data_IF_492496310897
#
_entry.id   IF_492496310897
#
_cell.length_a   1.000
_cell.length_b   1.000
_cell.length_c   1.000
_cell.angle_alpha   90.00
_cell.angle_beta   90.00
_cell.angle_gamma   90.00
#
_symmetry.space_group_name_H-M   'P 1'
#
loop_
_entity.id
_entity.type
_entity.pdbx_description
1 polymer ?
#
# COMPACT_ATOMS: atom_id res chain seq x y z
N UNK A 1 -72.17 41.60 7.15
CA UNK A 1 -72.34 40.05 8.56
C UNK A 1 -70.81 40.11 9.35
N UNK A 2 -71.15 40.18 10.46
CA UNK A 2 -71.27 40.52 11.35
C UNK A 2 -70.42 39.12 12.36
N UNK A 3 -69.43 39.06 12.91
CA UNK A 3 -69.42 38.94 14.56
C UNK A 3 -68.61 40.08 14.78
N UNK A 4 -68.48 41.02 15.39
CA UNK A 4 -68.86 40.87 16.94
C UNK A 4 -67.72 40.17 18.21
N UNK A 5 -66.80 40.87 18.24
CA UNK A 5 -66.49 42.19 19.20
C UNK A 5 -67.43 41.96 20.30
N UNK A 6 -66.27 41.34 20.99
CA UNK A 6 -66.72 41.18 22.91
C UNK A 6 -65.52 41.27 23.65
N UNK A 7 -65.38 41.18 24.66
CA UNK A 7 -64.18 41.43 25.45
C UNK A 7 -62.83 41.95 25.11
N UNK A 8 -62.92 43.58 25.31
CA UNK A 8 -63.16 44.49 26.38
C UNK A 8 -62.85 44.44 27.91
N UNK A 9 -62.34 45.31 28.47
CA UNK A 9 -62.23 45.18 30.23
C UNK A 9 -61.35 44.11 30.91
N UNK A 10 -60.62 44.39 31.31
CA UNK A 10 -59.51 43.79 32.13
C UNK A 10 -59.03 45.42 32.39
N UNK A 11 -58.57 45.90 33.37
CA UNK A 11 -57.65 46.89 34.24
C UNK A 11 -57.65 46.91 35.51
N UNK A 12 -56.42 47.21 36.17
CA UNK A 12 -55.03 47.53 35.91
C UNK A 12 -54.58 46.65 36.58
N UNK A 13 -53.04 47.15 36.63
CA UNK A 13 -51.77 46.98 37.75
C UNK A 13 -50.50 47.70 37.24
N UNK A 14 -49.93 48.32 38.20
CA UNK A 14 -48.75 48.45 38.25
C UNK A 14 -47.71 47.52 39.47
N UNK A 15 -46.73 47.17 38.72
CA UNK A 15 -45.79 46.59 39.65
C UNK A 15 -44.27 47.26 38.87
N UNK A 16 -43.81 48.17 40.14
CA UNK A 16 -42.67 48.21 39.62
C UNK A 16 -41.71 48.07 40.84
N UNK A 17 -40.90 46.75 40.45
CA UNK A 17 -40.23 45.95 40.99
C UNK A 17 -38.39 46.37 41.13
N UNK A 18 -38.29 47.27 41.53
CA UNK A 18 -36.66 47.85 41.62
C UNK A 18 -35.82 46.87 41.91
N UNK A 19 -34.80 45.75 41.12
CA UNK A 19 -33.84 45.14 41.63
C UNK A 19 -32.87 45.18 40.45
N UNK A 20 -31.51 45.96 40.98
CA UNK A 20 -30.67 45.67 40.30
C UNK A 20 -29.75 44.34 40.53
N UNK A 21 -30.62 43.62 39.29
CA UNK A 21 -29.65 42.29 38.92
C UNK A 21 -28.48 43.20 38.33
N UNK A 22 -27.27 42.53 39.04
CA UNK A 22 -26.00 42.90 38.61
C UNK A 22 -26.04 41.41 37.51
N UNK A 23 -26.28 41.21 36.57
CA UNK A 23 -26.30 40.46 35.87
C UNK A 23 -24.55 39.69 35.42
N UNK A 24 -24.36 38.80 36.40
CA UNK A 24 -22.90 38.51 36.27
C UNK A 24 -22.52 37.68 35.24
N UNK A 25 -21.92 38.76 34.04
CA UNK A 25 -21.70 38.58 32.72
C UNK A 25 -20.55 37.66 32.65
N UNK A 26 -20.42 36.55 33.12
CA UNK A 26 -19.68 35.69 32.97
C UNK A 26 -19.15 35.13 31.47
N UNK A 27 -18.04 36.34 31.28
CA UNK A 27 -17.39 36.57 30.16
C UNK A 27 -16.17 35.31 30.02
N UNK A 28 -17.25 33.93 29.51
CA UNK A 28 -16.14 32.98 29.54
C UNK A 28 -14.98 33.43 27.97
N UNK A 29 -13.55 33.97 28.39
CA UNK A 29 -13.07 34.31 27.30
C UNK A 29 -13.03 32.87 26.63
N UNK A 30 -13.25 33.09 25.23
CA UNK A 30 -13.21 31.86 24.95
C UNK A 30 -11.87 31.94 24.36
N UNK A 31 -10.69 31.09 25.25
CA UNK A 31 -9.86 30.33 24.90
C UNK A 31 -9.52 29.98 23.76
N UNK A 32 -8.93 30.62 22.64
CA UNK A 32 -8.75 30.19 21.62
C UNK A 32 -7.68 29.14 21.53
N UNK A 33 -7.77 28.29 22.20
CA UNK A 33 -6.99 26.87 21.61
C UNK A 33 -6.84 26.90 20.23
N UNK A 34 -5.93 27.37 19.67
CA UNK A 34 -5.58 27.35 18.29
C UNK A 34 -4.24 25.83 18.79
N UNK A 35 -5.12 24.96 18.56
CA UNK A 35 -5.00 23.82 17.83
C UNK A 35 -4.42 24.16 16.63
N UNK A 36 -3.22 24.49 16.73
CA UNK A 36 -2.09 24.89 15.72
C UNK A 36 -2.04 23.87 14.85
N UNK A 37 -2.59 22.89 13.91
CA UNK A 37 -2.18 21.85 13.43
C UNK A 37 -1.15 21.81 12.68
N UNK A 38 -0.53 21.65 13.03
CA UNK A 38 1.34 21.87 12.61
C UNK A 38 1.06 20.83 11.45
N UNK A 39 0.53 20.57 10.14
CA UNK A 39 0.85 19.66 9.27
C UNK A 39 1.93 19.36 8.93
N UNK A 40 2.43 17.81 9.81
CA UNK A 40 3.85 17.88 9.91
C UNK A 40 4.67 17.03 8.19
N UNK A 41 4.47 18.12 7.30
CA UNK A 41 5.32 17.91 6.00
C UNK A 41 6.96 17.33 5.87
N UNK A 42 6.72 15.56 6.60
CA UNK A 42 8.44 15.48 7.22
C UNK A 42 7.97 13.82 7.51
N UNK A 43 6.96 13.23 6.89
CA UNK A 43 6.98 11.84 7.32
C UNK A 43 6.92 10.89 6.25
N UNK A 44 6.92 11.54 4.76
CA UNK A 44 6.92 10.28 3.67
C UNK A 44 7.86 9.92 2.97
N UNK A 45 9.30 10.50 3.63
CA UNK A 45 10.72 9.77 3.61
C UNK A 45 10.69 8.37 4.22
N UNK A 46 10.58 8.85 5.34
CA UNK A 46 10.82 7.63 6.33
C UNK A 46 9.44 6.20 5.77
N UNK A 47 8.19 6.55 5.72
CA UNK A 47 7.52 5.33 5.28
C UNK A 47 7.71 5.30 3.62
N UNK A 48 8.46 5.61 2.78
CA UNK A 48 9.13 5.35 1.40
C UNK A 48 10.42 4.31 1.78
N UNK A 49 11.27 4.75 2.75
CA UNK A 49 12.27 3.64 3.03
C UNK A 49 11.87 2.26 3.96
N UNK A 50 10.75 2.58 4.41
CA UNK A 50 10.17 1.53 5.33
C UNK A 50 9.53 0.40 3.88
N UNK A 51 8.63 0.90 2.87
CA UNK A 51 8.14 0.04 2.33
C UNK A 51 9.47 -0.52 0.89
N UNK A 52 10.27 0.60 0.86
CA UNK A 52 11.63 -0.12 0.70
C UNK A 52 12.38 -1.34 0.96
N UNK A 53 12.43 -1.56 2.33
CA UNK A 53 13.29 -2.64 2.72
C UNK A 53 12.13 -3.34 2.94
N UNK A 54 10.67 -3.74 3.06
CA UNK A 54 9.68 -4.56 3.11
C UNK A 54 9.87 -5.79 1.51
N UNK A 55 9.72 -4.17 0.45
CA UNK A 55 9.57 -4.96 -0.54
C UNK A 55 11.00 -5.66 -0.92
N UNK A 56 12.25 -5.41 -0.71
CA UNK A 56 13.67 -6.08 -0.72
C UNK A 56 13.58 -6.89 0.10
N UNK A 57 12.73 -7.56 1.22
CA UNK A 57 13.02 -8.69 2.25
C UNK A 57 12.39 -9.83 1.33
N UNK A 58 10.87 -9.17 1.22
CA UNK A 58 9.86 -9.50 0.06
C UNK A 58 10.71 -10.66 -0.90
N UNK A 59 10.99 -9.39 -1.98
CA UNK A 59 11.87 -10.17 -3.19
C UNK A 59 13.40 -11.27 -2.29
N UNK A 60 13.79 -11.43 -1.89
CA UNK A 60 14.95 -12.03 -1.22
C UNK A 60 14.19 -13.58 -0.76
N UNK A 61 12.54 -12.95 0.20
CA UNK A 61 12.49 -14.37 0.84
C UNK A 61 11.64 -15.06 -0.13
N UNK A 62 10.84 -14.33 -1.18
CA UNK A 62 10.73 -15.28 -2.42
C UNK A 62 11.30 -16.29 -2.97
N UNK A 63 12.67 -15.70 -3.49
CA UNK A 63 14.17 -16.25 -4.00
C UNK A 63 14.22 -17.82 -3.29
N UNK A 64 13.95 -17.56 -1.71
CA UNK A 64 14.35 -18.82 -0.91
C UNK A 64 12.95 -19.82 -0.76
N UNK A 65 11.89 -19.39 -0.86
CA UNK A 65 10.67 -20.19 -0.98
C UNK A 65 10.39 -20.99 -2.29
N UNK A 66 10.94 -19.94 -3.36
CA UNK A 66 10.47 -20.71 -4.64
C UNK A 66 11.68 -22.43 -4.81
N UNK A 67 13.30 -21.85 -4.16
CA UNK A 67 14.19 -22.82 -4.14
C UNK A 67 13.49 -23.99 -3.04
N UNK A 68 12.83 -23.75 -2.28
CA UNK A 68 12.02 -24.74 -1.01
C UNK A 68 10.97 -25.40 -1.95
N UNK A 69 10.37 -24.85 -2.70
CA UNK A 69 9.17 -25.37 -3.40
C UNK A 69 9.62 -26.23 -4.62
N UNK A 70 10.66 -25.92 -5.28
CA UNK A 70 11.80 -26.66 -6.40
C UNK A 70 12.26 -27.51 -5.88
N UNK A 71 12.85 -27.55 -4.69
CA UNK A 71 13.40 -28.83 -4.09
C UNK A 71 12.80 -29.86 -3.50
N UNK A 72 11.09 -29.56 -3.64
CA UNK A 72 9.78 -30.14 -2.74
C UNK A 72 9.40 -31.30 -4.04
N UNK A 73 8.93 -30.92 -5.15
CA UNK A 73 8.77 -31.21 -7.10
C UNK A 73 9.79 -32.43 -7.02
N UNK A 74 9.12 -33.13 -8.10
CA UNK A 74 9.62 -34.06 -8.85
C UNK A 74 10.69 -33.05 -9.55
N UNK A 75 12.08 -34.16 -10.39
CA UNK A 75 12.60 -33.31 -10.86
C UNK A 75 12.40 -32.86 -12.30
N UNK A 76 12.44 -31.77 -12.85
CA UNK A 76 10.87 -31.43 -14.58
C UNK A 76 11.97 -31.93 -15.37
N UNK A 77 11.06 -32.84 -16.38
CA UNK A 77 11.33 -33.62 -17.51
C UNK A 77 12.56 -33.22 -18.41
N UNK A 78 13.53 -33.63 -18.88
CA UNK A 78 14.57 -33.78 -19.58
C UNK A 78 14.29 -32.62 -21.05
N UNK A 79 12.47 -32.57 -21.56
CA UNK A 79 12.16 -31.16 -22.43
C UNK A 79 11.88 -29.86 -21.44
N UNK A 80 11.55 -30.11 -20.90
CA UNK A 80 10.41 -29.01 -19.59
C UNK A 80 11.29 -28.25 -19.47
N UNK A 81 12.80 -28.33 -19.30
CA UNK A 81 13.78 -27.56 -18.79
C UNK A 81 14.25 -26.74 -19.59
N UNK A 82 14.34 -27.35 -20.86
CA UNK A 82 14.88 -26.78 -22.12
C UNK A 82 13.47 -25.83 -22.98
N UNK A 83 12.24 -26.35 -22.45
CA UNK A 83 11.24 -25.51 -23.27
C UNK A 83 11.34 -24.11 -21.84
N UNK A 84 11.32 -24.34 -20.87
CA UNK A 84 11.22 -23.26 -19.68
C UNK A 84 12.48 -22.18 -20.10
N UNK A 85 13.53 -22.70 -20.40
CA UNK A 85 14.95 -21.92 -20.85
C UNK A 85 14.85 -21.33 -22.01
N UNK A 86 14.20 -21.61 -23.01
CA UNK A 86 13.82 -21.19 -24.09
C UNK A 86 12.81 -19.84 -24.07
N UNK A 87 11.69 -20.30 -23.41
CA UNK A 87 10.98 -19.04 -22.69
C UNK A 87 11.63 -17.85 -22.18
N UNK A 88 12.36 -18.50 -21.45
CA UNK A 88 13.30 -17.47 -20.51
C UNK A 88 13.81 -16.51 -21.06
N UNK A 89 15.12 -16.88 -22.12
CA UNK A 89 15.63 -16.65 -23.12
C UNK A 89 14.99 -15.50 -24.54
N UNK A 90 13.60 -16.35 -24.48
CA UNK A 90 12.85 -15.16 -25.91
C UNK A 90 12.09 -13.70 -24.75
N UNK A 91 11.89 -14.01 -23.80
CA UNK A 91 11.42 -13.28 -22.85
C UNK A 91 12.49 -12.11 -22.50
N UNK A 92 13.59 -12.23 -22.65
CA UNK A 92 14.99 -11.26 -22.47
C UNK A 92 15.74 -11.89 -21.51
N UNK A 93 15.11 -12.63 -20.33
CA UNK A 93 15.45 -13.50 -19.15
C UNK A 93 16.49 -14.11 -18.86
N UNK A 94 17.52 -13.76 -19.35
CA UNK A 94 19.30 -14.40 -19.78
C UNK A 94 19.32 -14.87 -18.12
N UNK A 95 19.96 -14.54 -17.36
CA UNK A 95 20.22 -15.23 -16.04
C UNK A 95 19.25 -16.35 -15.57
N UNK A 96 18.07 -16.30 -15.61
CA UNK A 96 16.96 -17.18 -15.96
C UNK A 96 17.28 -18.49 -16.72
N UNK A 97 17.13 -17.93 -18.20
CA UNK A 97 17.78 -18.81 -19.50
C UNK A 97 19.48 -19.43 -19.20
N UNK A 98 20.31 -19.01 -18.29
CA UNK A 98 21.79 -19.70 -17.66
C UNK A 98 21.21 -20.62 -16.81
N UNK A 99 20.98 -20.16 -16.02
CA UNK A 99 20.40 -21.13 -14.84
C UNK A 99 19.72 -22.40 -15.42
N UNK A 100 18.46 -22.43 -16.11
CA UNK A 100 17.73 -23.64 -16.54
C UNK A 100 18.47 -24.10 -17.69
N UNK A 101 19.23 -24.25 -18.55
CA UNK A 101 20.20 -24.18 -19.46
C UNK A 101 21.33 -25.21 -18.68
N UNK A 102 21.70 -24.82 -17.35
CA UNK A 102 23.10 -25.45 -16.70
C UNK A 102 22.38 -26.46 -16.19
N UNK A 103 21.06 -26.57 -15.18
CA UNK A 103 20.51 -27.55 -14.52
C UNK A 103 20.05 -28.70 -15.87
N UNK A 104 19.31 -28.38 -16.83
CA UNK A 104 19.54 -29.37 -18.16
C UNK A 104 20.54 -30.08 -18.54
N UNK A 105 22.02 -29.51 -18.50
CA UNK A 105 23.36 -29.70 -18.80
C UNK A 105 23.63 -30.64 -17.52
N UNK A 106 23.35 -30.32 -16.43
CA UNK A 106 23.96 -31.48 -15.20
C UNK A 106 23.07 -32.62 -15.35
N UNK A 107 21.82 -32.76 -16.08
CA UNK A 107 20.63 -33.93 -16.02
C UNK A 107 21.24 -35.02 -16.87
N UNK A 108 21.74 -34.05 -18.37
CA UNK A 108 21.86 -34.60 -19.65
C UNK A 108 23.40 -33.92 -20.29
N UNK A 109 24.70 -33.88 -19.62
CA UNK A 109 25.52 -33.46 -20.33
C UNK A 109 25.87 -33.56 -21.88
N UNK A 110 25.09 -34.43 -22.28
CA UNK A 110 24.66 -34.75 -24.11
C UNK A 110 23.78 -33.93 -24.60
N UNK A 111 23.31 -32.76 -24.31
CA UNK A 111 21.87 -32.33 -24.48
C UNK A 111 22.41 -31.07 -25.87
N UNK A 112 22.54 -31.68 -26.97
CA UNK A 112 23.03 -29.85 -27.90
C UNK A 112 21.89 -29.17 -27.32
N UNK A 113 20.96 -29.15 -27.60
CA UNK A 113 19.92 -28.20 -26.93
C UNK A 113 20.52 -26.75 -26.03
N UNK A 114 20.78 -27.42 -24.63
CA UNK A 114 21.12 -26.94 -24.20
C UNK A 114 22.34 -26.08 -24.11
N UNK A 115 23.49 -26.93 -24.73
CA UNK A 115 24.55 -26.41 -24.97
C UNK A 115 24.65 -25.29 -26.09
N UNK A 116 23.53 -25.42 -26.96
CA UNK A 116 22.97 -24.20 -27.91
C UNK A 116 22.90 -22.92 -27.32
N UNK A 117 21.89 -22.88 -26.19
CA UNK A 117 20.96 -22.32 -25.50
C UNK A 117 21.69 -21.41 -24.57
N UNK A 118 22.69 -21.83 -23.48
CA UNK A 118 23.51 -21.99 -22.75
C UNK A 118 24.86 -20.57 -23.55
N UNK A 119 24.87 -21.12 -24.72
CA UNK A 119 25.85 -20.58 -25.20
C UNK A 119 25.26 -19.07 -26.04
N UNK A 120 24.35 -19.18 -26.30
CA UNK A 120 23.59 -17.84 -26.99
C UNK A 120 23.46 -16.67 -25.67
N UNK A 121 22.78 -17.00 -24.41
CA UNK A 121 22.33 -16.58 -23.19
C UNK A 121 23.47 -16.21 -22.84
N UNK A 122 24.71 -16.66 -22.79
CA UNK A 122 26.11 -15.77 -22.46
C UNK A 122 26.28 -14.49 -23.32
N UNK A 123 26.38 -15.18 -24.72
CA UNK A 123 26.78 -14.04 -25.67
C UNK A 123 25.68 -13.07 -25.51
N UNK A 124 24.94 -13.22 -25.84
CA UNK A 124 23.53 -11.98 -25.46
C UNK A 124 23.83 -11.11 -23.98
N UNK A 125 24.43 -11.51 -22.84
CA UNK A 125 24.58 -11.19 -21.82
C UNK A 125 26.13 -10.30 -21.83
N UNK A 126 26.92 -10.52 -22.53
CA UNK A 126 28.33 -9.77 -22.35
C UNK A 126 28.50 -8.59 -22.83
#
# INVERSE_FOLDING_TARGET
>A
MLLVGLLNSIKPFHIRTNSGLVLMRIKRNQSRLSFRHRRRRGGFMSLAVIIGLIAGMLLISWSWLERRITALSPPPDESDLINSALEAFDRGDLDDAIVMAREALVNNPSQINAVILLSRALIYRS
#
